data_IF_421169183224
#
_entry.id   IF_421169183224
#
_cell.length_a   1.000
_cell.length_b   1.000
_cell.length_c   1.000
_cell.angle_alpha   90.00
_cell.angle_beta   90.00
_cell.angle_gamma   90.00
#
_symmetry.space_group_name_H-M   'P 1'
#
loop_
_entity.id
_entity.type
_entity.pdbx_description
1 polymer ?
#
# COMPACT_ATOMS: atom_id res chain seq x y z
N UNK A 1 -17.16 -3.83 -14.91
CA UNK A 1 -17.16 -3.03 -13.51
C UNK A 1 -16.70 -3.57 -12.29
N UNK A 2 -15.97 -3.80 -11.55
CA UNK A 2 -15.36 -4.22 -10.70
C UNK A 2 -14.16 -3.72 -9.72
N UNK A 3 -14.36 -2.15 -10.04
CA UNK A 3 -13.23 -1.50 -9.05
C UNK A 3 -13.27 -1.18 -7.83
N UNK A 4 -14.25 -1.16 -7.12
CA UNK A 4 -15.02 -1.00 -5.89
C UNK A 4 -14.67 -1.82 -4.51
N UNK A 5 -14.52 -3.09 -4.73
CA UNK A 5 -14.84 -3.79 -3.30
C UNK A 5 -13.45 -4.43 -2.57
N UNK A 6 -12.27 -3.62 -2.88
CA UNK A 6 -11.10 -3.58 -1.92
C UNK A 6 -10.96 -2.69 -0.89
N UNK A 7 -12.49 -1.94 -0.73
CA UNK A 7 -12.31 -0.64 0.58
C UNK A 7 -13.09 -1.16 1.48
N UNK A 8 -13.07 -2.20 1.83
CA UNK A 8 -13.88 -2.87 3.08
C UNK A 8 -13.25 -4.22 3.37
N UNK A 9 -11.71 -3.94 3.80
CA UNK A 9 -11.28 -5.18 4.35
C UNK A 9 -11.52 -4.64 6.00
N UNK A 10 -12.25 -5.39 6.64
CA UNK A 10 -12.44 -4.97 8.26
C UNK A 10 -11.47 -4.88 8.96
N UNK A 11 -10.02 -5.30 8.69
CA UNK A 11 -8.67 -5.26 9.34
C UNK A 11 -8.09 -3.83 8.70
N UNK A 12 -8.22 -3.29 8.00
CA UNK A 12 -7.48 -2.23 7.54
C UNK A 12 -8.27 -1.09 8.27
N UNK A 13 -9.32 -1.05 8.10
CA UNK A 13 -10.43 -0.31 9.42
C UNK A 13 -10.06 -0.32 10.56
N UNK A 14 -9.86 -1.49 11.06
CA UNK A 14 -9.69 -1.51 12.60
C UNK A 14 -7.91 -0.90 13.08
N UNK A 15 -7.17 -0.80 11.67
CA UNK A 15 -5.72 -0.46 11.89
C UNK A 15 -5.66 1.17 12.28
N UNK A 16 -5.23 2.00 13.70
CA UNK A 16 -4.68 3.17 13.97
C UNK A 16 -3.68 3.22 13.04
N UNK A 17 -3.04 2.52 12.65
CA UNK A 17 -1.35 2.66 12.01
C UNK A 17 -1.41 1.77 10.45
N UNK A 18 -1.20 2.03 9.72
CA UNK A 18 -0.78 1.66 8.31
C UNK A 18 0.40 1.82 7.91
N UNK A 19 1.02 0.41 7.38
CA UNK A 19 2.30 1.08 6.28
C UNK A 19 1.59 0.01 4.90
N UNK A 20 1.72 1.18 3.71
CA UNK A 20 1.56 0.83 2.79
C UNK A 20 3.03 0.88 1.78
N UNK A 21 3.94 -0.61 1.04
CA UNK A 21 4.54 -0.51 0.56
C UNK A 21 4.51 -1.00 -0.91
N UNK A 22 4.56 -0.55 -1.71
CA UNK A 22 4.81 -0.76 -3.04
C UNK A 22 5.89 -0.99 -3.65
N UNK A 23 6.05 -2.32 -3.99
CA UNK A 23 7.02 -2.58 -4.70
C UNK A 23 6.80 -3.05 -6.44
N UNK A 24 7.40 -2.36 -7.43
CA UNK A 24 7.69 -2.16 -8.58
C UNK A 24 8.09 -3.02 -8.97
N UNK A 25 8.25 -4.03 -10.32
CA UNK A 25 8.67 -4.98 -11.03
C UNK A 25 9.66 -4.17 -11.80
N UNK A 26 10.98 -4.96 -12.87
CA UNK A 26 11.19 -4.47 -13.60
C UNK A 26 10.20 -4.75 -15.40
N UNK A 27 9.57 -5.47 -14.95
CA UNK A 27 8.39 -5.49 -16.11
C UNK A 27 7.17 -4.50 -15.97
N UNK A 28 7.10 -3.42 -15.07
CA UNK A 28 6.32 -2.92 -14.73
C UNK A 28 5.15 -3.11 -13.93
N UNK A 29 4.93 -4.09 -14.13
CA UNK A 29 4.12 -4.79 -12.72
C UNK A 29 4.44 -4.53 -11.08
N UNK A 30 3.47 -4.25 -10.39
CA UNK A 30 3.78 -4.27 -9.04
C UNK A 30 3.01 -4.90 -7.83
N UNK A 31 3.83 -4.42 -6.65
CA UNK A 31 2.70 -5.03 -5.79
C UNK A 31 2.42 -4.21 -4.26
N UNK A 32 1.43 -4.10 -3.83
CA UNK A 32 0.84 -3.31 -2.96
C UNK A 32 0.44 -4.32 -1.53
N UNK A 33 1.35 -3.88 -0.73
CA UNK A 33 1.26 -4.54 0.82
C UNK A 33 0.89 -3.53 1.71
N UNK A 34 0.20 -3.80 2.58
CA UNK A 34 -0.28 -3.32 4.26
C UNK A 34 -0.18 -3.82 4.64
N UNK A 35 0.73 -3.06 5.95
CA UNK A 35 0.69 -3.59 7.73
C UNK A 35 0.92 -2.76 8.30
N UNK A 36 0.47 -3.72 9.68
CA UNK A 36 -0.45 -2.56 10.18
C UNK A 36 0.62 -1.60 11.38
N UNK A 37 2.06 -1.80 10.73
CA UNK A 37 3.65 -1.37 11.24
C UNK A 37 3.98 -2.20 12.53
N UNK A 38 3.66 -3.66 12.64
CA UNK A 38 4.07 -4.71 13.81
C UNK A 38 4.43 -5.98 12.76
N UNK A 39 4.72 -5.62 11.55
CA UNK A 39 4.83 -6.76 10.82
C UNK A 39 3.80 -7.38 10.59
N UNK A 40 2.64 -7.33 10.59
CA UNK A 40 1.57 -8.39 10.27
C UNK A 40 0.93 -7.46 9.08
N UNK A 41 1.01 -8.15 8.36
CA UNK A 41 0.00 -8.57 7.04
C UNK A 41 -1.43 -8.66 6.89
N UNK A 42 -1.68 -6.99 6.77
CA UNK A 42 -3.46 -6.93 6.41
C UNK A 42 -3.88 -7.18 4.98
N UNK A 43 -3.20 -6.48 4.11
CA UNK A 43 -3.62 -6.28 2.84
C UNK A 43 -2.59 -7.08 2.12
N UNK A 44 -2.59 -7.71 0.66
CA UNK A 44 -1.70 -7.58 -0.61
C UNK A 44 -2.77 -7.50 -1.34
N UNK A 45 -2.29 -6.56 -2.74
CA UNK A 45 -2.98 -6.31 -4.26
C UNK A 45 -1.84 -6.25 -5.54
N UNK A 46 -1.78 -7.65 -6.10
CA UNK A 46 -0.95 -6.94 -7.41
C UNK A 46 -2.02 -6.37 -8.51
N UNK A 47 -0.70 -5.61 -8.58
CA UNK A 47 -0.76 -4.06 -9.45
C UNK A 47 -0.02 -4.83 -10.99
N UNK A 48 -1.15 -4.64 -12.07
CA UNK A 48 -0.84 -5.31 -13.11
C UNK A 48 0.09 -4.57 -14.28
N UNK A 49 0.02 -3.19 -13.68
CA UNK A 49 1.04 -2.19 -14.64
C UNK A 49 1.06 -1.16 -13.46
N UNK A 50 2.13 -0.20 -13.78
CA UNK A 50 2.22 1.46 -13.52
C UNK A 50 3.76 1.59 -13.73
N UNK A 51 3.44 3.18 -13.88
CA UNK A 51 4.44 3.72 -14.11
C UNK A 51 5.11 4.61 -13.17
N UNK A 52 5.20 4.24 -11.68
CA UNK A 52 5.46 4.63 -11.10
C UNK A 52 7.43 4.98 -11.07
N UNK A 53 8.05 5.74 -10.58
CA UNK A 53 9.31 6.09 -10.81
C UNK A 53 10.27 4.74 -9.62
N UNK A 54 9.73 4.95 -8.74
CA UNK A 54 10.78 4.62 -7.76
C UNK A 54 10.20 2.78 -8.04
N UNK A 55 11.05 2.03 -7.68
CA UNK A 55 10.81 0.72 -7.41
C UNK A 55 10.72 0.43 -6.22
N UNK A 56 10.50 1.17 -5.20
CA UNK A 56 10.00 0.55 -4.11
C UNK A 56 9.74 2.52 -3.02
N UNK A 57 8.36 2.61 -2.88
CA UNK A 57 8.01 3.87 -1.77
C UNK A 57 7.20 3.14 -0.93
N UNK A 58 7.53 3.43 0.58
CA UNK A 58 6.36 2.87 1.51
C UNK A 58 5.62 4.31 1.70
N UNK A 59 4.64 4.12 2.29
CA UNK A 59 3.74 5.50 2.52
C UNK A 59 3.35 5.14 4.19
N UNK A 60 2.72 5.62 5.24
CA UNK A 60 2.06 5.60 5.96
C UNK A 60 0.50 6.14 5.97
N UNK A 61 -0.32 5.54 7.01
CA UNK A 61 -1.22 6.35 7.19
C UNK A 61 -1.45 6.35 8.36
N UNK A 62 -2.54 7.04 8.93
CA UNK A 62 -2.50 7.12 10.84
C UNK A 62 -2.68 8.37 10.74
N UNK A 63 -4.11 8.37 11.76
CA UNK A 63 -4.57 9.44 12.23
C UNK A 63 -5.70 10.39 10.81
N UNK A 64 -6.20 9.36 9.77
CA UNK A 64 -6.33 10.21 8.27
C UNK A 64 -5.73 10.69 8.04
N UNK A 65 -4.27 11.02 7.83
CA UNK A 65 -3.18 11.30 7.48
C UNK A 65 -2.02 10.80 6.49
N UNK A 66 -2.09 10.81 5.31
CA UNK A 66 -0.76 9.83 4.50
C UNK A 66 0.29 10.49 4.46
N UNK A 67 0.94 10.19 4.93
CA UNK A 67 2.61 10.25 4.85
C UNK A 67 3.41 9.61 4.11
N UNK A 68 4.57 10.68 3.12
CA UNK A 68 5.04 9.91 2.25
C UNK A 68 6.74 10.08 3.05
N UNK A 69 7.15 9.18 2.40
CA UNK A 69 8.90 9.19 2.84
C UNK A 69 9.51 10.50 1.79
N UNK A 70 9.99 11.55 3.29
CA UNK A 70 10.78 13.38 2.75
C UNK A 70 11.45 12.80 1.15
N UNK A 71 11.08 13.41 0.45
CA UNK A 71 11.82 13.29 -1.17
C UNK A 71 12.99 13.73 -0.78
N UNK A 72 14.40 12.97 -0.97
CA UNK A 72 15.77 13.38 -0.49
C UNK A 72 16.16 13.45 -1.69
#
# INVERSE_FOLDING_TARGET
MHWFAQLHHPALLSAEFQVWKLDVREDGSATLICTDGNDKRLYIHPVLWTDFPLRTVTLWFANRTLYLPSAH
#
